data_IF_398588274964
#
_entry.id   IF_398588274964
#
_cell.length_a   1.000
_cell.length_b   1.000
_cell.length_c   1.000
_cell.angle_alpha   90.00
_cell.angle_beta   90.00
_cell.angle_gamma   90.00
#
_symmetry.space_group_name_H-M   'P 1'
#
loop_
_entity.id
_entity.type
_entity.pdbx_description
1 polymer ?
#
# COMPACT_ATOMS: atom_id res chain seq x y z
N UNK A 1 10.42 -21.53 22.11
CA UNK A 1 9.21 -20.75 21.75
C UNK A 1 8.86 -19.92 23.14
N UNK A 2 8.56 -18.48 22.54
CA UNK A 2 8.45 -17.25 23.41
C UNK A 2 6.77 -17.74 24.22
N UNK A 3 6.98 -17.89 25.52
CA UNK A 3 5.62 -17.91 26.46
C UNK A 3 4.59 -16.86 25.28
N UNK A 4 3.73 -17.32 24.67
CA UNK A 4 3.01 -16.26 24.66
C UNK A 4 1.63 -15.53 25.65
N UNK A 5 1.37 -16.64 27.00
CA UNK A 5 0.89 -16.74 27.76
C UNK A 5 1.33 -16.19 29.07
N UNK A 6 0.61 -15.01 29.51
CA UNK A 6 0.69 -14.91 31.00
C UNK A 6 -0.62 -15.33 31.64
N UNK A 7 -0.56 -16.06 32.90
CA UNK A 7 -1.90 -16.33 33.95
C UNK A 7 -1.79 -15.48 34.97
N UNK A 8 -2.62 -14.80 35.05
CA UNK A 8 -2.76 -14.02 36.61
C UNK A 8 -4.23 -14.78 37.39
N UNK A 9 -4.30 -14.97 38.18
CA UNK A 9 -5.25 -15.84 39.44
C UNK A 9 -5.73 -14.75 40.04
N UNK A 10 -5.71 -13.52 39.79
CA UNK A 10 -6.75 -12.37 39.82
C UNK A 10 -6.35 -11.10 39.74
N UNK A 11 -6.91 -10.52 39.57
CA UNK A 11 -7.30 -8.79 38.79
C UNK A 11 -6.06 -8.03 39.55
N UNK A 12 -5.74 -8.29 40.99
CA UNK A 12 -5.03 -7.89 41.95
C UNK A 12 -3.79 -8.09 41.34
N UNK A 13 -3.14 -9.39 40.94
CA UNK A 13 -2.00 -9.73 40.54
C UNK A 13 -1.70 -8.78 38.68
N UNK A 14 -2.38 -8.81 38.54
CA UNK A 14 -2.33 -8.33 37.16
C UNK A 14 -2.41 -6.94 37.15
N UNK A 15 -2.98 -5.99 38.33
CA UNK A 15 -2.73 -4.48 38.29
C UNK A 15 -1.51 -4.63 39.29
N UNK A 16 -0.77 -5.39 39.81
CA UNK A 16 0.39 -4.96 40.32
C UNK A 16 1.54 -5.12 39.53
N UNK A 17 1.91 -5.29 38.47
CA UNK A 17 2.93 -5.66 37.32
C UNK A 17 2.69 -4.20 36.51
N UNK A 18 3.68 -3.47 36.81
CA UNK A 18 3.93 -2.30 36.10
C UNK A 18 4.04 -2.21 34.50
N UNK A 19 4.35 -3.33 34.13
CA UNK A 19 4.11 -3.50 32.84
C UNK A 19 3.98 -4.98 32.07
N UNK A 20 2.27 -4.37 31.19
CA UNK A 20 2.13 -5.32 30.91
C UNK A 20 2.65 -5.74 29.11
N UNK A 21 3.11 -7.15 28.87
CA UNK A 21 3.95 -7.37 27.64
C UNK A 21 2.82 -6.90 26.70
N UNK A 22 3.21 -5.80 25.93
CA UNK A 22 2.86 -5.55 24.51
C UNK A 22 2.84 -7.19 23.29
N UNK A 23 1.34 -6.96 22.82
CA UNK A 23 1.49 -8.23 21.97
C UNK A 23 1.24 -9.59 22.41
N UNK A 24 0.99 -9.57 24.02
CA UNK A 24 0.65 -10.60 24.91
C UNK A 24 -0.74 -10.99 25.52
N UNK A 25 -1.63 -11.94 25.35
CA UNK A 25 -2.45 -12.44 25.87
C UNK A 25 -2.30 -12.65 26.90
N UNK A 26 -3.05 -11.86 28.09
CA UNK A 26 -2.90 -11.93 29.60
C UNK A 26 -4.66 -12.51 29.85
N UNK A 27 -4.70 -13.46 30.62
CA UNK A 27 -6.26 -14.33 31.17
C UNK A 27 -6.20 -14.33 32.78
N UNK A 28 -7.15 -13.76 33.35
CA UNK A 28 -7.36 -13.04 34.73
C UNK A 28 -8.33 -14.01 34.96
N UNK A 29 -8.64 -15.55 35.91
CA UNK A 29 -8.95 -16.99 35.98
C UNK A 29 -9.94 -16.25 36.96
N UNK A 30 -9.90 -15.28 38.02
CA UNK A 30 -11.28 -14.97 38.60
C UNK A 30 -12.31 -14.40 38.60
N UNK A 31 -11.83 -13.66 37.20
CA UNK A 31 -12.96 -12.59 36.15
C UNK A 31 -13.80 -13.11 34.70
N UNK A 32 -12.96 -14.34 34.56
CA UNK A 32 -12.82 -14.97 33.43
C UNK A 32 -12.71 -13.68 32.24
N UNK A 33 -11.57 -13.25 32.16
CA UNK A 33 -11.60 -11.84 31.47
C UNK A 33 -10.37 -12.42 30.73
N UNK A 34 -10.29 -11.65 29.42
CA UNK A 34 -9.07 -11.54 28.31
C UNK A 34 -8.65 -10.34 28.16
N UNK A 35 -7.52 -10.23 28.48
CA UNK A 35 -6.97 -8.94 27.80
C UNK A 35 -5.71 -9.02 26.93
N UNK A 36 -5.56 -8.16 25.87
CA UNK A 36 -4.72 -7.82 24.96
C UNK A 36 -4.52 -6.55 24.82
N UNK A 37 -2.91 -6.25 24.69
CA UNK A 37 -2.27 -4.44 24.71
C UNK A 37 -3.02 -4.01 25.38
N UNK A 38 -3.32 -4.03 27.09
CA UNK A 38 -3.75 -3.41 27.93
C UNK A 38 -5.81 -3.05 28.03
N UNK A 39 -6.21 -3.64 26.83
CA UNK A 39 -7.76 -3.48 26.88
C UNK A 39 -8.28 -5.05 26.79
N UNK A 40 -9.59 -4.75 27.65
CA UNK A 40 -10.00 -5.66 27.98
C UNK A 40 -11.21 -5.95 26.96
N UNK A 41 -11.35 -7.53 26.48
CA UNK A 41 -11.83 -7.77 25.74
C UNK A 41 -12.89 -8.54 26.46
N UNK A 42 -14.18 -8.23 27.07
CA UNK A 42 -15.39 -8.78 27.08
C UNK A 42 -15.26 -9.60 27.98
N UNK A 43 -15.89 -10.29 29.70
CA UNK A 43 -16.55 -11.28 30.23
C UNK A 43 -17.50 -12.01 29.32
N UNK A 44 -16.55 -13.26 28.52
CA UNK A 44 -17.77 -14.10 28.66
C UNK A 44 -17.77 -15.47 29.71
N UNK A 45 -18.63 -15.81 29.93
CA UNK A 45 -19.19 -16.74 30.64
C UNK A 45 -18.27 -17.90 30.43
N UNK A 46 -17.76 -18.37 30.47
CA UNK A 46 -16.73 -19.93 30.37
C UNK A 46 -17.26 -20.72 31.27
N UNK A 47 -18.26 -21.32 31.19
CA UNK A 47 -18.81 -22.46 32.24
C UNK A 47 -17.78 -23.35 31.55
N UNK A 48 -17.34 -23.87 32.35
CA UNK A 48 -16.43 -25.06 32.61
C UNK A 48 -15.09 -24.99 31.86
N UNK A 49 -13.94 -24.09 32.66
CA UNK A 49 -12.71 -24.76 32.33
C UNK A 49 -12.42 -25.59 33.91
N UNK A 50 -13.01 -26.71 34.03
CA UNK A 50 -12.68 -27.29 35.38
C UNK A 50 -11.74 -27.66 35.39
N UNK A 51 -10.67 -27.98 34.41
CA UNK A 51 -9.38 -29.06 35.18
C UNK A 51 -8.14 -28.04 34.13
N UNK A 52 -7.66 -27.68 34.13
CA UNK A 52 -6.48 -27.32 33.29
C UNK A 52 -5.30 -28.41 33.87
N UNK A 53 -5.57 -29.37 33.29
CA UNK A 53 -4.29 -30.33 33.84
C UNK A 53 -3.23 -30.55 32.37
N UNK A 54 -3.80 -29.87 31.01
CA UNK A 54 -2.92 -30.00 29.93
C UNK A 54 -3.19 -28.72 29.09
N UNK A 55 -1.72 -28.51 28.93
CA UNK A 55 -1.24 -27.51 28.10
C UNK A 55 -1.84 -27.68 26.83
N UNK A 56 -1.79 -28.75 26.24
CA UNK A 56 -2.64 -29.03 24.55
C UNK A 56 -3.99 -29.07 24.17
N UNK A 57 -4.77 -28.95 26.05
CA UNK A 57 -6.11 -29.16 25.31
C UNK A 57 -6.24 -27.48 25.79
N UNK A 58 -5.76 -26.59 26.12
CA UNK A 58 -5.54 -24.92 26.37
C UNK A 58 -5.68 -24.10 25.04
N UNK A 59 -4.50 -25.12 24.47
CA UNK A 59 -4.39 -24.48 23.06
C UNK A 59 -5.56 -25.02 21.84
N UNK A 60 -5.83 -26.44 21.86
CA UNK A 60 -7.25 -26.62 21.57
C UNK A 60 -8.65 -25.35 21.29
N UNK A 61 -8.83 -25.83 22.44
CA UNK A 61 -9.85 -24.75 22.93
C UNK A 61 -9.78 -22.90 22.69
N UNK A 62 -8.69 -22.84 22.52
CA UNK A 62 -7.70 -21.65 22.35
C UNK A 62 -8.20 -21.34 20.72
N UNK A 63 -7.81 -22.59 20.15
CA UNK A 63 -8.15 -22.71 18.66
C UNK A 63 -9.38 -22.60 18.08
N UNK A 64 -10.41 -23.09 18.38
CA UNK A 64 -11.77 -22.83 18.46
C UNK A 64 -12.16 -21.62 19.33
N UNK A 65 -12.13 -21.14 19.86
CA UNK A 65 -12.57 -20.13 20.44
C UNK A 65 -12.06 -18.92 19.42
N UNK A 66 -10.63 -18.55 18.95
CA UNK A 66 -10.32 -18.10 18.22
C UNK A 66 -10.94 -18.13 16.85
N UNK A 67 -11.45 -19.21 16.48
CA UNK A 67 -11.91 -19.45 15.19
C UNK A 67 -13.89 -19.17 15.27
N UNK A 68 -14.57 -19.08 16.79
CA UNK A 68 -15.60 -18.67 17.13
C UNK A 68 -15.45 -17.18 16.96
N UNK A 69 -14.65 -16.45 17.75
CA UNK A 69 -14.60 -15.17 17.96
C UNK A 69 -14.29 -14.44 16.49
N UNK A 70 -13.40 -15.58 15.35
CA UNK A 70 -13.02 -14.98 14.07
C UNK A 70 -14.84 -14.85 13.37
N UNK A 71 -15.27 -15.65 13.66
CA UNK A 71 -16.52 -16.25 12.83
C UNK A 71 -17.95 -15.16 13.43
N UNK A 72 -17.94 -14.86 14.72
CA UNK A 72 -18.80 -13.70 15.12
C UNK A 72 -18.31 -12.14 14.90
N UNK A 73 -17.22 -11.88 13.91
CA UNK A 73 -16.77 -10.23 13.94
C UNK A 73 -16.26 -9.54 15.28
N UNK A 74 -16.42 -10.47 16.17
CA UNK A 74 -15.82 -9.99 17.46
C UNK A 74 -14.00 -9.85 18.03
N UNK A 75 -13.27 -10.90 16.94
CA UNK A 75 -12.04 -10.47 16.62
C UNK A 75 -11.73 -9.62 15.35
N UNK A 76 -12.59 -8.91 14.58
CA UNK A 76 -12.60 -8.29 13.76
C UNK A 76 -12.49 -6.81 14.35
N UNK A 77 -12.02 -6.74 16.00
CA UNK A 77 -11.80 -5.53 16.51
C UNK A 77 -10.04 -5.58 15.82
N UNK A 78 -9.41 -6.33 15.29
CA UNK A 78 -8.52 -6.04 15.31
C UNK A 78 -8.45 -5.84 13.81
N UNK A 79 -9.05 -4.89 13.58
CA UNK A 79 -8.90 -3.97 12.17
C UNK A 79 -7.48 -3.36 11.82
N UNK A 80 -6.96 -4.25 10.76
CA UNK A 80 -5.31 -3.46 10.44
C UNK A 80 -5.93 -2.20 10.46
N UNK A 81 -5.58 -1.39 11.83
CA UNK A 81 -5.01 0.26 12.16
C UNK A 81 -4.27 0.50 10.90
N UNK A 82 -4.97 0.98 9.64
CA UNK A 82 -4.20 2.19 8.62
C UNK A 82 -3.01 2.45 9.48
N UNK A 83 -1.72 3.18 9.18
CA UNK A 83 -1.14 3.94 10.15
C UNK A 83 -0.68 4.46 9.22
N UNK A 84 -0.95 5.95 8.70
CA UNK A 84 0.17 6.40 7.76
C UNK A 84 0.68 7.68 8.30
N UNK A 85 1.70 8.14 8.10
CA UNK A 85 2.79 8.86 8.63
C UNK A 85 3.12 9.96 7.55
N UNK A 86 3.08 11.29 7.45
CA UNK A 86 3.74 12.45 6.45
C UNK A 86 4.15 13.11 7.12
N UNK A 87 4.88 14.13 6.08
CA UNK A 87 5.77 15.52 6.63
C UNK A 87 5.14 16.27 5.85
N UNK A 88 5.11 17.71 5.63
CA UNK A 88 4.62 18.90 5.21
C UNK A 88 3.96 19.94 6.08
N UNK A 89 3.78 21.04 5.67
CA UNK A 89 3.42 22.44 6.26
C UNK A 89 2.17 22.40 6.97
N UNK A 90 1.39 21.40 7.24
CA UNK A 90 0.22 20.82 7.69
C UNK A 90 0.14 19.26 8.36
N UNK A 91 -0.22 19.75 9.50
CA UNK A 91 -0.90 18.51 10.41
C UNK A 91 -1.94 18.36 10.30
N UNK A 92 -2.76 18.46 8.76
CA UNK A 92 -3.78 17.88 8.28
C UNK A 92 -3.70 16.99 7.01
N UNK A 93 -4.36 16.25 7.06
CA UNK A 93 -4.25 15.28 5.17
C UNK A 93 -5.61 14.59 4.82
N UNK A 94 -5.99 15.64 3.54
CA UNK A 94 -7.10 14.49 2.75
C UNK A 94 -7.30 13.31 2.62
N UNK A 95 -8.72 12.84 3.03
CA UNK A 95 -8.70 11.32 2.52
C UNK A 95 -10.04 11.71 1.72
N UNK A 96 -9.96 11.10 0.62
CA UNK A 96 -11.12 10.94 -0.16
C UNK A 96 -12.21 12.17 0.41
N UNK A 97 -11.30 13.62 0.23
CA UNK A 97 -11.79 14.68 0.40
C UNK A 97 -12.11 15.20 1.67
N UNK A 98 -12.45 14.35 2.80
CA UNK A 98 -12.45 14.53 4.14
C UNK A 98 -10.65 15.34 4.66
N UNK A 99 -11.39 16.14 5.45
CA UNK A 99 -10.08 16.12 5.66
C UNK A 99 -9.70 15.49 7.49
N UNK A 100 -8.15 15.22 7.86
CA UNK A 100 -8.16 14.34 8.63
C UNK A 100 -7.09 15.25 9.49
N UNK A 101 -7.00 15.25 11.01
CA UNK A 101 -6.18 16.07 11.64
C UNK A 101 -5.31 15.03 12.28
N UNK A 102 -3.80 15.13 12.09
CA UNK A 102 -3.49 14.02 13.18
C UNK A 102 -3.55 13.89 14.50
N UNK A 103 -3.42 12.57 14.62
CA UNK A 103 -3.96 12.71 16.16
C UNK A 103 -2.31 12.43 16.97
N UNK A 104 -2.17 13.15 18.23
CA UNK A 104 -0.49 13.04 19.05
C UNK A 104 0.30 13.67 18.64
N UNK A 105 1.34 13.60 19.50
CA UNK A 105 3.29 14.20 18.74
C UNK A 105 3.47 13.50 17.59
N UNK A 106 4.06 14.39 17.11
CA UNK A 106 5.24 14.31 16.06
C UNK A 106 6.17 12.68 16.23
N UNK A 107 6.06 11.39 15.21
CA UNK A 107 6.57 10.64 15.33
C UNK A 107 7.87 10.73 14.65
N UNK A 108 9.25 10.53 15.61
CA UNK A 108 10.54 10.38 14.61
C UNK A 108 11.03 9.11 14.34
N UNK A 109 11.00 9.18 12.69
CA UNK A 109 11.58 7.78 11.80
C UNK A 109 12.37 8.05 11.76
N UNK A 110 13.82 7.95 11.63
CA UNK A 110 15.52 7.84 10.96
C UNK A 110 15.27 9.48 11.18
N UNK A 111 15.43 10.02 11.95
CA UNK A 111 15.58 11.25 12.45
C UNK A 111 14.67 12.37 11.79
N UNK A 112 13.63 12.03 11.24
CA UNK A 112 12.34 12.85 10.48
C UNK A 112 11.25 12.96 11.32
N UNK A 113 10.68 13.74 11.98
CA UNK A 113 9.50 14.43 12.29
C UNK A 113 8.76 14.29 11.47
N UNK A 114 7.33 13.06 11.40
CA UNK A 114 5.77 13.19 10.78
C UNK A 114 5.01 13.38 11.66
N UNK A 115 3.86 13.66 11.39
CA UNK A 115 2.52 13.55 11.80
C UNK A 115 1.84 11.84 11.22
N UNK A 116 0.83 11.55 12.23
CA UNK A 116 0.44 10.50 12.06
C UNK A 116 -0.69 10.34 12.41
N UNK A 117 -1.97 9.56 11.50
CA UNK A 117 -2.75 9.39 11.59
C UNK A 117 -3.45 7.75 11.24
N UNK A 118 -3.87 7.58 12.51
CA UNK A 118 -4.46 5.84 12.80
C UNK A 118 -5.74 5.78 12.80
N UNK A 119 -6.07 4.85 11.66
CA UNK A 119 -7.70 4.43 11.18
C UNK A 119 -8.09 3.33 11.26
N UNK A 120 -9.15 3.56 12.12
CA UNK A 120 -9.58 1.70 12.85
C UNK A 120 -10.44 1.27 11.49
N UNK A 121 -10.40 1.87 10.27
CA UNK A 121 -10.98 1.15 9.08
C UNK A 121 -10.36 0.16 8.53
N UNK A 122 -10.73 -1.07 7.98
CA UNK A 122 -10.12 -1.43 6.58
C UNK A 122 -10.00 -0.31 5.66
N UNK A 123 -9.57 -0.33 4.67
CA UNK A 123 -9.62 -0.22 3.59
C UNK A 123 -10.89 -0.74 2.50
N UNK A 124 -12.21 -0.08 2.72
CA UNK A 124 -12.87 -0.79 1.85
C UNK A 124 -12.35 -0.86 0.61
N UNK A 125 -13.32 -1.63 -0.82
CA UNK A 125 -13.16 -1.05 -2.25
C UNK A 125 -13.29 0.19 -2.85
N UNK A 126 -12.89 1.24 -1.72
CA UNK A 126 -12.83 2.87 -2.44
C UNK A 126 -11.66 2.77 -1.69
N UNK A 127 -10.19 2.57 -2.19
CA UNK A 127 -9.27 3.06 -1.51
C UNK A 127 -8.98 4.62 -1.53
N UNK A 128 -8.55 4.64 -0.54
CA UNK A 128 -8.14 6.67 -0.21
C UNK A 128 -7.46 6.99 -1.17
N UNK A 129 -8.15 7.93 -1.65
CA UNK A 129 -7.61 8.96 -2.53
C UNK A 129 -7.16 10.02 -1.94
N UNK A 130 -5.59 10.17 -1.95
CA UNK A 130 -4.87 11.53 -1.45
C UNK A 130 -4.59 12.21 -2.28
N UNK A 131 -5.46 12.79 -3.41
CA UNK A 131 -5.52 13.42 -4.09
C UNK A 131 -5.20 14.89 -3.88
N UNK A 132 -3.77 15.54 -4.66
CA UNK A 132 -4.38 17.12 -4.34
C UNK A 132 -3.39 17.67 -2.89
N UNK A 133 -3.09 16.97 -1.72
CA UNK A 133 -2.64 16.82 -0.47
C UNK A 133 -1.12 17.78 -0.97
N UNK A 134 -0.68 18.18 0.07
CA UNK A 134 0.28 18.95 -0.25
C UNK A 134 1.69 18.41 1.25
N UNK A 135 1.45 17.11 1.21
CA UNK A 135 2.91 16.42 2.08
C UNK A 135 3.81 16.29 1.28
N UNK A 136 4.52 16.35 1.54
CA UNK A 136 6.03 15.61 0.84
C UNK A 136 7.00 14.43 1.15
N UNK A 137 6.23 13.78 2.67
CA UNK A 137 6.60 12.54 2.64
C UNK A 137 5.35 11.82 2.67
N UNK A 138 5.18 10.44 2.48
CA UNK A 138 4.04 9.54 2.63
C UNK A 138 4.41 8.38 3.47
N UNK A 139 4.05 7.71 3.94
CA UNK A 139 4.78 6.07 4.94
C UNK A 139 3.22 5.86 5.38
N UNK A 140 3.44 4.24 4.63
CA UNK A 140 1.87 3.63 4.94
C UNK A 140 2.84 2.40 5.99
N UNK A 141 2.26 2.43 7.12
CA UNK A 141 3.42 1.42 8.24
C UNK A 141 2.45 0.41 8.11
N UNK A 142 0.95 0.39 8.36
CA UNK A 142 0.04 -1.07 8.39
C UNK A 142 -1.25 -0.64 7.72
N UNK A 143 -1.22 -1.39 6.23
CA UNK A 143 -2.25 -1.24 5.65
C UNK A 143 -2.30 -2.34 4.87
N UNK A 144 -3.93 -2.87 5.13
CA UNK A 144 -4.40 -3.76 3.64
C UNK A 144 -5.05 -3.11 2.81
N UNK A 145 -4.43 -3.58 1.55
CA UNK A 145 -4.79 -3.37 -0.03
C UNK A 145 -5.36 -4.41 -1.03
N UNK A 146 -5.36 -5.68 -0.01
CA UNK A 146 -5.87 -7.14 -0.68
C UNK A 146 -6.68 -7.09 -1.40
N UNK A 147 -7.83 -6.72 -1.03
CA UNK A 147 -9.01 -6.09 -1.57
C UNK A 147 -9.39 -5.34 -2.54
N UNK A 148 -8.53 -4.67 -2.65
CA UNK A 148 -8.86 -3.08 -3.27
C UNK A 148 -8.21 -3.75 -5.14
N UNK A 149 -9.93 -3.55 -5.71
CA UNK A 149 -9.93 -3.21 -6.86
C UNK A 149 -9.57 -2.31 -7.94
N UNK A 150 -9.89 -1.14 -7.34
CA UNK A 150 -9.36 -0.10 -8.22
C UNK A 150 -8.84 1.54 -7.32
N UNK A 151 -7.40 1.54 -8.08
CA UNK A 151 -6.35 2.44 -7.41
C UNK A 151 -6.60 3.56 -8.44
N UNK A 152 -7.43 4.15 -8.83
CA UNK A 152 -7.52 5.19 -9.82
C UNK A 152 -7.31 6.64 -8.70
N UNK A 153 -6.60 7.48 -9.57
CA UNK A 153 -6.49 8.71 -8.71
C UNK A 153 -5.96 8.67 -7.35
N UNK A 154 -5.36 7.43 -6.83
CA UNK A 154 -4.77 7.51 -5.57
C UNK A 154 -3.77 8.70 -4.75
N UNK A 155 -2.99 9.08 -5.49
CA UNK A 155 -2.08 10.29 -5.64
C UNK A 155 -1.76 11.16 -6.30
N UNK A 156 -3.18 10.96 -7.25
CA UNK A 156 -3.11 12.53 -8.30
C UNK A 156 -3.37 13.27 -7.56
N UNK A 157 -2.28 14.50 -8.27
CA UNK A 157 -1.88 15.89 -8.46
C UNK A 157 -1.42 16.09 -6.39
N UNK A 158 -0.61 15.04 -5.93
CA UNK A 158 0.29 15.01 -4.94
C UNK A 158 1.61 15.69 -5.50
N UNK A 159 1.56 17.35 -5.77
CA UNK A 159 2.45 17.76 -6.30
C UNK A 159 3.80 18.47 -5.75
N UNK A 160 3.65 18.50 -4.48
CA UNK A 160 4.70 18.86 -3.50
C UNK A 160 5.10 17.14 -3.30
N UNK A 161 4.60 15.89 -3.25
CA UNK A 161 5.38 14.61 -2.73
C UNK A 161 6.82 14.45 -3.57
N UNK A 162 7.84 14.44 -2.51
CA UNK A 162 9.10 13.95 -2.97
C UNK A 162 9.46 12.39 -2.60
N UNK A 163 8.55 12.01 -1.67
CA UNK A 163 9.05 10.76 -1.30
C UNK A 163 7.34 9.60 -0.98
N UNK A 164 7.54 8.74 -1.79
CA UNK A 164 6.21 7.65 -1.08
C UNK A 164 6.93 6.15 -1.33
N UNK A 165 6.54 5.78 -0.06
CA UNK A 165 6.61 4.45 0.40
C UNK A 165 5.45 3.32 0.02
N UNK A 166 5.32 2.67 -0.93
CA UNK A 166 4.12 1.87 -1.72
C UNK A 166 4.66 0.55 -1.12
N UNK A 167 5.86 0.04 -0.86
CA UNK A 167 5.98 -1.14 -0.25
C UNK A 167 4.86 -2.15 0.07
N UNK A 168 4.36 -1.84 0.92
CA UNK A 168 2.99 -2.19 1.30
C UNK A 168 1.88 -3.19 0.79
N UNK A 169 2.03 -2.16 -0.17
CA UNK A 169 0.85 -2.36 -1.15
C UNK A 169 0.66 -3.84 -1.88
N UNK A 170 -0.50 -4.59 -1.90
CA UNK A 170 -0.84 -5.89 -2.69
C UNK A 170 -1.82 -5.03 -3.91
N UNK A 171 -1.27 -5.24 -4.82
CA UNK A 171 -1.69 -4.81 -5.72
C UNK A 171 -2.38 -6.06 -6.62
N UNK A 172 -2.44 -7.34 -6.16
CA UNK A 172 -2.71 -8.42 -6.67
C UNK A 172 -4.23 -8.11 -7.06
N UNK A 173 -5.02 -7.99 -7.04
CA UNK A 173 -6.87 -7.76 -7.73
C UNK A 173 -6.92 -6.21 -7.99
N UNK A 174 -5.87 -5.32 -8.46
CA UNK A 174 -6.24 -3.86 -8.48
C UNK A 174 -6.42 -4.32 -10.33
N UNK A 175 -7.57 -4.15 -10.94
CA UNK A 175 -8.05 -3.95 -12.38
C UNK A 175 -7.49 -2.54 -12.97
N UNK A 176 -7.89 -1.32 -12.14
CA UNK A 176 -7.86 -0.01 -12.76
C UNK A 176 -6.92 0.57 -11.90
N UNK A 177 -5.35 1.32 -12.73
CA UNK A 177 -4.68 2.03 -12.04
C UNK A 177 -4.79 2.99 -13.07
N UNK A 178 -5.50 3.82 -13.41
CA UNK A 178 -5.38 5.44 -13.88
C UNK A 178 -5.46 6.10 -13.36
N UNK A 179 -4.22 6.85 -13.91
CA UNK A 179 -4.16 8.54 -12.88
C UNK A 179 -3.32 8.07 -11.47
N UNK A 180 -3.04 6.61 -10.86
CA UNK A 180 -2.57 6.88 -9.51
C UNK A 180 -1.10 7.79 -9.57
N UNK A 181 -0.85 7.92 -10.30
CA UNK A 181 0.39 8.74 -9.54
C UNK A 181 0.57 10.07 -10.56
N UNK A 182 -0.49 10.09 -11.24
CA UNK A 182 -0.72 11.47 -12.26
C UNK A 182 -0.41 13.09 -11.72
N UNK A 183 0.50 13.77 -12.06
CA UNK A 183 0.61 15.21 -11.46
C UNK A 183 1.49 14.89 -9.90
N UNK A 184 2.20 14.30 -9.59
CA UNK A 184 3.63 13.93 -8.75
C UNK A 184 4.65 14.63 -9.14
N UNK A 185 4.25 15.55 -9.39
CA UNK A 185 5.65 16.65 -10.04
C UNK A 185 6.65 16.57 -9.31
N UNK A 186 7.11 16.61 -7.93
CA UNK A 186 8.54 16.30 -7.63
C UNK A 186 9.14 15.02 -6.98
N UNK A 187 8.13 14.20 -7.28
CA UNK A 187 8.92 12.75 -7.05
C UNK A 187 9.97 12.16 -8.08
N UNK A 188 10.99 12.13 -7.18
CA UNK A 188 12.10 11.65 -8.10
C UNK A 188 12.45 10.51 -8.09
N UNK A 189 12.34 9.79 -7.90
CA UNK A 189 12.19 8.22 -7.33
C UNK A 189 11.52 7.46 -6.92
N UNK A 190 10.22 6.94 -7.65
CA UNK A 190 9.07 5.55 -7.34
C UNK A 190 9.78 4.35 -7.58
N UNK A 191 9.38 3.44 -5.89
CA UNK A 191 9.50 1.76 -6.10
C UNK A 191 8.53 1.13 -6.44
N UNK A 192 8.09 0.76 -7.69
CA UNK A 192 6.80 0.01 -7.80
C UNK A 192 7.01 -1.62 -7.83
N UNK A 193 8.43 -2.29 -7.40
CA UNK A 193 8.56 -3.41 -8.04
C UNK A 193 7.93 -4.59 -6.95
N UNK A 194 7.35 -4.09 -6.27
CA UNK A 194 6.12 -5.27 -5.26
C UNK A 194 5.01 -5.00 -5.95
N UNK A 195 4.73 -4.08 -7.13
CA UNK A 195 3.32 -3.73 -7.54
C UNK A 195 3.10 -5.30 -8.32
N UNK A 196 1.89 -6.03 -8.12
CA UNK A 196 1.47 -7.13 -8.97
C UNK A 196 0.06 -6.39 -9.65
N UNK A 197 0.67 -6.26 -11.19
CA UNK A 197 -0.23 -6.05 -12.49
C UNK A 197 -1.00 -7.00 -13.22
N UNK A 198 -1.12 -8.24 -13.03
CA UNK A 198 -1.69 -9.05 -13.52
C UNK A 198 -3.01 -9.29 -13.86
N UNK A 199 -3.82 -8.46 -12.94
CA UNK A 199 -5.33 -8.39 -13.13
C UNK A 199 -5.59 -7.19 -14.03
N UNK A 200 -4.59 -6.09 -14.06
CA UNK A 200 -4.88 -4.73 -14.85
C UNK A 200 -4.67 -4.53 -15.91
N UNK A 201 -6.09 -3.71 -16.37
CA UNK A 201 -6.85 -3.40 -18.02
C UNK A 201 -6.53 -2.43 -18.14
N UNK A 202 -6.85 -1.29 -16.94
CA UNK A 202 -6.19 0.31 -17.44
C UNK A 202 -5.22 0.76 -16.21
N UNK A 203 -4.03 1.22 -17.53
CA UNK A 203 -2.91 1.98 -16.62
C UNK A 203 -2.80 3.30 -17.28
N UNK A 204 -4.06 3.85 -18.19
CA UNK A 204 -3.41 5.05 -18.63
C UNK A 204 -3.12 6.26 -17.55
N UNK A 205 -2.41 7.28 -18.08
CA UNK A 205 -1.86 8.41 -18.02
C UNK A 205 -1.26 8.21 -15.89
N UNK A 206 -0.84 6.70 -15.41
CA UNK A 206 -0.69 6.21 -14.17
C UNK A 206 0.89 7.29 -13.88
N UNK A 207 1.54 7.47 -14.67
CA UNK A 207 2.86 8.43 -13.95
C UNK A 207 2.56 9.58 -15.00
N UNK A 208 1.58 10.03 -15.79
CA UNK A 208 1.78 11.29 -16.02
C UNK A 208 1.80 12.53 -15.69
N UNK A 209 2.54 13.16 -16.10
CA UNK A 209 2.88 14.40 -15.30
C UNK A 209 4.15 14.29 -14.14
N UNK A 210 4.74 13.36 -14.11
CA UNK A 210 5.82 12.84 -13.04
C UNK A 210 6.81 13.77 -13.44
N UNK A 211 7.18 15.22 -13.35
CA UNK A 211 8.28 16.04 -14.02
C UNK A 211 9.47 15.97 -13.67
N UNK A 212 9.95 15.19 -12.35
CA UNK A 212 11.09 15.03 -11.45
C UNK A 212 11.51 14.06 -11.98
N UNK A 213 10.76 12.69 -11.90
CA UNK A 213 10.87 11.47 -12.10
C UNK A 213 11.98 11.21 -13.22
N UNK A 214 13.53 10.91 -12.86
CA UNK A 214 14.70 10.55 -13.60
C UNK A 214 14.73 9.08 -14.20
N UNK A 215 14.44 8.04 -13.49
CA UNK A 215 14.11 6.50 -14.07
C UNK A 215 12.88 6.18 -13.72
N UNK A 216 12.53 5.10 -14.34
CA UNK A 216 11.36 4.45 -13.64
C UNK A 216 11.99 2.71 -13.98
N UNK A 217 11.82 1.74 -13.71
CA UNK A 217 11.84 0.51 -13.75
C UNK A 217 10.17 -0.42 -13.62
N UNK A 218 9.74 -0.72 -14.47
CA UNK A 218 8.14 -1.26 -14.08
C UNK A 218 8.64 -2.14 -15.49
N UNK A 219 9.87 -2.89 -15.27
CA UNK A 219 10.03 -4.22 -15.89
C UNK A 219 9.28 -5.61 -15.12
N UNK A 220 8.14 -4.96 -14.11
CA UNK A 220 8.19 -5.94 -12.96
C UNK A 220 6.33 -6.10 -13.46
N UNK A 221 6.41 -5.27 -14.52
CA UNK A 221 4.69 -5.04 -14.78
C UNK A 221 4.19 -6.34 -15.65
N UNK A 222 3.30 -6.69 -15.59
CA UNK A 222 2.09 -8.08 -16.52
C UNK A 222 1.26 -7.07 -16.97
N UNK A 223 1.39 -6.64 -18.01
CA UNK A 223 1.07 -6.33 -18.81
C UNK A 223 -0.22 -7.02 -20.25
N UNK A 224 0.00 -8.20 -20.21
CA UNK A 224 -0.61 -8.52 -20.99
C UNK A 224 -2.44 -8.98 -20.80
N UNK A 225 -2.77 -8.41 -20.06
CA UNK A 225 -4.45 -8.02 -19.87
C UNK A 225 -4.44 -6.47 -19.78
N UNK A 226 -3.34 -5.66 -20.32
CA UNK A 226 -3.67 -4.09 -20.18
C UNK A 226 -4.31 -3.75 -21.50
N UNK A 227 -5.30 -2.92 -22.05
CA UNK A 227 -5.88 -2.42 -22.89
C UNK A 227 -5.79 -1.05 -23.58
N UNK A 228 -6.04 -0.13 -22.23
CA UNK A 228 -5.47 0.98 -22.34
C UNK A 228 -4.33 1.60 -21.36
N UNK A 229 -3.27 2.30 -22.33
CA UNK A 229 -1.80 2.69 -21.64
C UNK A 229 -1.65 3.96 -22.40
N UNK A 230 -3.20 4.85 -22.60
CA UNK A 230 -2.02 6.33 -23.17
C UNK A 230 -1.82 7.10 -22.00
N UNK A 231 -1.05 8.42 -22.47
CA UNK A 231 -0.59 8.87 -21.91
C UNK A 231 0.19 8.22 -20.42
N UNK A 232 0.61 7.35 -20.20
CA UNK A 232 0.89 6.62 -19.06
C UNK A 232 2.28 7.22 -18.64
N UNK A 233 3.23 7.44 -19.26
CA UNK A 233 4.17 8.80 -18.96
C UNK A 233 4.34 10.31 -19.59
N UNK A 234 3.06 10.19 -20.35
CA UNK A 234 3.32 11.91 -20.95
C UNK A 234 3.22 13.01 -19.75
N UNK A 235 4.50 13.52 -20.54
CA UNK A 235 5.02 14.82 -19.58
C UNK A 235 6.38 14.57 -18.18
N UNK A 236 6.38 13.37 -18.38
CA UNK A 236 7.76 12.74 -17.53
C UNK A 236 8.86 13.62 -17.88
N UNK A 237 9.24 14.57 -17.93
CA UNK A 237 10.16 15.93 -18.42
C UNK A 237 11.83 15.55 -18.63
N UNK A 238 11.99 14.79 -17.40
CA UNK A 238 13.12 14.25 -16.69
C UNK A 238 13.35 12.67 -17.02
N UNK A 239 12.69 12.28 -17.18
CA UNK A 239 13.26 10.71 -17.32
C UNK A 239 13.60 10.21 -18.48
N UNK A 240 15.09 10.19 -18.27
CA UNK A 240 16.11 10.00 -19.28
C UNK A 240 16.65 8.30 -19.77
N UNK A 241 15.63 7.37 -18.47
CA UNK A 241 15.56 5.93 -18.91
C UNK A 241 14.44 5.31 -18.62
N UNK A 242 14.18 4.09 -19.26
CA UNK A 242 12.77 3.44 -18.89
C UNK A 242 13.10 2.11 -18.92
N UNK A 243 12.86 1.39 -17.67
CA UNK A 243 12.61 -0.22 -18.66
C UNK A 243 11.03 -0.76 -18.39
N UNK A 244 10.91 -1.37 -19.49
CA UNK A 244 10.01 -1.60 -20.00
C UNK A 244 9.83 -3.31 -20.39
N UNK A 245 11.08 -3.92 -20.12
CA UNK A 245 11.03 -5.28 -20.13
C UNK A 245 9.64 -6.21 -20.15
N UNK A 246 10.13 -6.87 -20.96
CA UNK A 246 9.09 -8.21 -20.89
C UNK A 246 7.32 -7.69 -20.56
N UNK A 247 7.30 -6.48 -21.30
CA UNK A 247 5.80 -5.72 -21.49
C UNK A 247 5.50 -6.70 -22.89
N UNK A 248 3.96 -6.80 -22.78
CA UNK A 248 2.92 -7.52 -23.80
C UNK A 248 2.00 -6.25 -24.19
N UNK A 249 1.87 -5.75 -25.30
CA UNK A 249 1.18 -4.90 -25.87
C UNK A 249 -0.21 -5.48 -26.85
N UNK A 250 -0.34 -6.88 -26.66
CA UNK A 250 -1.02 -7.38 -27.95
C UNK A 250 -2.49 -6.80 -27.85
N UNK A 251 -3.35 -6.99 -26.25
CA UNK A 251 -4.74 -6.19 -26.14
C UNK A 251 -4.58 -5.07 -26.23
N UNK A 252 -3.43 -4.19 -25.99
CA UNK A 252 -3.34 -3.04 -26.17
C UNK A 252 -4.29 -2.07 -27.35
N UNK A 253 -5.39 -1.40 -27.11
CA UNK A 253 -5.88 -0.76 -28.14
C UNK A 253 -5.77 0.85 -28.15
N UNK A 254 -5.54 1.73 -26.84
CA UNK A 254 -5.06 2.98 -26.94
C UNK A 254 -3.74 2.75 -26.05
N UNK A 255 -2.90 3.67 -26.75
CA UNK A 255 -1.36 3.66 -26.11
C UNK A 255 -0.93 5.22 -27.16
N UNK A 256 -1.99 6.34 -27.00
CA UNK A 256 -2.13 7.72 -27.71
C UNK A 256 -1.23 8.50 -26.51
N UNK A 257 -0.32 9.37 -27.18
CA UNK A 257 0.49 10.44 -26.33
C UNK A 257 1.54 9.33 -24.90
N UNK A 258 1.79 8.44 -25.53
CA UNK A 258 2.23 7.81 -24.08
C UNK A 258 3.88 8.26 -23.83
N UNK A 259 4.14 8.80 -24.67
CA UNK A 259 5.64 9.76 -24.27
C UNK A 259 5.55 10.73 -24.80
N UNK A 260 4.72 11.78 -24.97
CA UNK A 260 4.12 13.34 -25.25
C UNK A 260 5.03 14.18 -24.38
N UNK A 261 6.40 14.68 -24.57
CA UNK A 261 6.83 15.50 -24.02
C UNK A 261 7.73 14.92 -22.38
N UNK A 262 7.95 13.73 -22.97
CA UNK A 262 9.58 12.96 -22.53
C UNK A 262 10.64 13.64 -22.89
N UNK A 263 11.06 14.92 -23.21
CA UNK A 263 12.14 15.15 -24.01
C UNK A 263 13.42 14.79 -23.68
N UNK A 264 13.45 14.31 -22.45
CA UNK A 264 14.87 13.68 -21.83
C UNK A 264 15.44 12.55 -21.77
N UNK A 265 14.36 11.82 -22.64
CA UNK A 265 14.03 10.10 -22.53
C UNK A 265 15.29 9.69 -23.77
N UNK A 266 16.13 8.91 -23.10
CA UNK A 266 17.61 8.57 -24.25
C UNK A 266 17.24 7.45 -24.27
N UNK A 267 16.76 6.48 -23.48
CA UNK A 267 17.03 5.02 -23.48
C UNK A 267 15.69 4.49 -22.87
N UNK A 268 14.94 2.95 -23.76
CA UNK A 268 13.87 2.76 -23.67
C UNK A 268 14.73 0.61 -23.17
N UNK A 269 14.74 0.63 -22.34
CA UNK A 269 15.04 -0.95 -21.97
C UNK A 269 14.17 -2.22 -22.50
N UNK A 270 13.46 -2.60 -23.50
CA UNK A 270 12.60 -3.83 -23.39
C UNK A 270 13.17 -5.23 -23.89
N UNK A 271 14.31 -5.73 -23.33
CA UNK A 271 14.52 -6.99 -23.38
C UNK A 271 12.68 -8.30 -22.80
N UNK A 272 13.46 -9.14 -23.70
CA UNK A 272 12.58 -10.32 -23.58
C UNK A 272 10.91 -9.45 -24.62
N UNK A 273 10.74 -8.77 -24.99
CA UNK A 273 9.36 -8.27 -25.69
C UNK A 273 9.48 -8.76 -26.72
N UNK A 274 8.03 -8.92 -27.50
CA UNK A 274 7.76 -9.09 -28.72
C UNK A 274 8.20 -8.22 -29.67
N UNK A 275 8.94 -8.71 -31.52
CA UNK A 275 8.81 -8.02 -32.30
C UNK A 275 7.51 -6.70 -32.33
N UNK A 276 6.42 -7.16 -32.25
CA UNK A 276 5.20 -6.71 -32.23
C UNK A 276 5.11 -5.78 -31.57
N UNK A 277 5.24 -6.16 -30.08
CA UNK A 277 5.37 -4.89 -28.94
C UNK A 277 6.56 -3.21 -29.22
N UNK A 278 7.80 -4.22 -29.91
CA UNK A 278 8.95 -2.80 -30.17
C UNK A 278 8.06 -2.05 -31.12
N UNK A 279 7.49 -3.04 -32.48
CA UNK A 279 7.66 -1.78 -33.27
C UNK A 279 6.43 -0.99 -33.12
N UNK A 280 5.20 -1.14 -32.29
CA UNK A 280 4.70 -0.37 -31.73
C UNK A 280 4.86 0.81 -30.86
N UNK A 281 5.87 0.18 -30.04
CA UNK A 281 6.43 1.43 -29.00
C UNK A 281 7.31 2.13 -30.03
N UNK A 282 8.15 1.85 -30.86
CA UNK A 282 8.66 3.17 -31.59
C UNK A 282 8.23 3.73 -32.81
N UNK A 283 6.57 3.06 -33.29
CA UNK A 283 5.44 3.90 -33.87
C UNK A 283 5.36 4.76 -32.81
N UNK A 284 5.38 4.66 -31.56
CA UNK A 284 4.30 5.75 -30.65
C UNK A 284 5.59 6.92 -30.55
N UNK A 285 6.75 6.52 -30.28
CA UNK A 285 7.54 7.49 -29.84
C UNK A 285 8.02 8.23 -31.31
N UNK A 286 8.12 7.82 -32.43
CA UNK A 286 7.88 8.66 -33.38
C UNK A 286 6.54 9.33 -33.59
N UNK A 287 5.27 9.25 -33.64
CA UNK A 287 4.02 9.97 -33.32
C UNK A 287 4.18 10.80 -32.28
N UNK A 288 5.01 10.63 -30.69
CA UNK A 288 4.85 11.37 -30.00
C UNK A 288 5.75 12.77 -30.08
N UNK A 289 6.94 12.53 -31.57
CA UNK A 289 7.96 13.18 -31.72
C UNK A 289 9.21 13.29 -30.39
N UNK A 290 9.24 11.93 -30.34
CA UNK A 290 10.45 11.65 -29.18
C UNK A 290 11.56 11.21 -30.62
N UNK A 291 12.94 12.18 -30.41
CA UNK A 291 13.55 11.79 -31.49
C UNK A 291 15.05 11.10 -30.43
N UNK A 292 15.76 10.35 -31.07
CA UNK A 292 17.35 9.99 -30.61
C UNK A 292 16.90 9.27 -29.69
N UNK A 293 15.79 8.49 -28.80
CA UNK A 293 15.87 7.70 -27.82
C UNK A 293 15.94 6.06 -28.62
N UNK A 294 17.20 5.70 -27.94
CA UNK A 294 17.72 4.41 -27.79
C UNK A 294 16.86 3.20 -27.60
N UNK A 295 16.65 2.03 -28.38
CA UNK A 295 16.24 0.82 -27.57
C UNK A 295 16.68 -0.14 -27.63
N UNK A 296 17.17 -0.66 -26.19
CA UNK A 296 18.04 -1.83 -26.06
C UNK A 296 16.82 -2.84 -25.87
N UNK A 297 17.18 -4.34 -26.30
CA UNK A 297 16.26 -5.11 -26.22
C UNK A 297 16.93 -6.39 -25.47
N UNK A 298 18.36 -6.29 -25.15
CA UNK A 298 18.97 -7.52 -24.81
C UNK A 298 19.37 -7.35 -23.43
#
# INVERSE_FOLDING_TARGET
MPKIFRNYNTLSQFNTESTHPENKICFIKDKCVLYSNGVQYSSYKMDTIANIGDLDNIVDKFNELRKGLLKSNLMAARTPHTVIYWTGNSNTIKINGSTYTAQEDKVNIDGTEYYQLKLDKDLDNSFYKFNRNTFTNLIFKDVDTSNITDMNNVFNSCSALTSLDVSKFDTSNVTNMNNMFDGCLAITYLDVSNFNTSKATNMSSMFQYCRSLTSLDVSNFNTSNVTIMNSIFSGCKALTSLDISGWDTSKVTNMNKMFTSCNALKTIRMAGCSQTTIDKIKAQLSKDGITGCTIVTE
#
